data_IF_833609147290
#
_entry.id   IF_833609147290
#
_cell.length_a   1.000
_cell.length_b   1.000
_cell.length_c   1.000
_cell.angle_alpha   90.00
_cell.angle_beta   90.00
_cell.angle_gamma   90.00
#
_symmetry.space_group_name_H-M   'P 1'
#
loop_
_entity.id
_entity.type
_entity.pdbx_description
1 polymer ?
#
# COMPACT_ATOMS: atom_id res chain seq x y z
N UNK A 1 4.49 -19.68 5.77
CA UNK A 1 4.17 -19.52 4.64
C UNK A 1 3.35 -18.23 5.07
N UNK A 2 4.36 -16.71 4.47
CA UNK A 2 2.69 -15.31 4.79
C UNK A 2 2.40 -15.45 3.47
N UNK A 3 0.78 -14.98 3.58
CA UNK A 3 0.33 -14.90 2.54
C UNK A 3 0.28 -14.37 1.36
N UNK A 4 1.55 -12.90 1.42
CA UNK A 4 2.39 -12.25 0.50
C UNK A 4 2.95 -13.24 -0.19
N UNK A 5 3.61 -14.10 -0.05
CA UNK A 5 4.70 -14.89 -0.68
C UNK A 5 3.66 -15.99 -1.84
N UNK A 6 2.33 -16.22 -1.87
CA UNK A 6 1.85 -16.53 -2.69
C UNK A 6 1.50 -16.07 -3.89
N UNK A 7 1.92 -14.26 -3.55
CA UNK A 7 1.11 -13.19 -4.63
C UNK A 7 2.78 -12.76 -5.30
N UNK A 8 3.54 -12.77 -4.04
CA UNK A 8 5.01 -11.77 -4.82
C UNK A 8 5.70 -12.71 -3.57
N UNK A 9 6.66 -13.86 -4.14
CA UNK A 9 7.42 -14.37 -3.36
C UNK A 9 9.03 -13.91 -3.37
N UNK A 10 9.09 -13.06 -4.84
CA UNK A 10 10.59 -12.37 -5.33
C UNK A 10 10.36 -11.04 -5.49
N UNK A 11 11.28 -9.82 -4.39
CA UNK A 11 11.20 -8.75 -4.11
C UNK A 11 12.67 -8.46 -4.53
N UNK A 12 12.75 -6.89 -5.02
CA UNK A 12 13.94 -6.17 -4.68
C UNK A 12 13.84 -5.13 -3.85
N UNK A 13 12.58 -5.03 -3.15
CA UNK A 13 12.27 -4.10 -2.42
C UNK A 13 10.87 -4.14 -1.58
N UNK A 14 11.31 -3.78 -0.40
CA UNK A 14 10.88 -4.18 0.68
C UNK A 14 10.37 -3.06 2.03
N UNK A 15 9.16 -2.92 2.51
CA UNK A 15 8.87 -2.17 3.72
C UNK A 15 7.96 -2.51 4.70
N UNK A 16 8.27 -2.81 6.06
CA UNK A 16 7.03 -3.73 6.91
C UNK A 16 7.24 -2.53 7.74
N UNK A 17 5.67 -2.36 8.54
CA UNK A 17 5.78 -1.37 9.52
C UNK A 17 4.33 -2.20 10.17
N UNK A 18 4.02 -1.98 11.93
CA UNK A 18 2.98 -2.85 12.51
C UNK A 18 3.33 -1.79 13.38
N UNK A 19 1.86 -2.33 14.38
CA UNK A 19 1.41 -1.62 15.33
C UNK A 19 0.36 -2.72 16.55
N UNK A 20 0.78 -2.32 18.17
CA UNK A 20 -0.24 -3.49 18.67
C UNK A 20 -1.97 -2.23 18.62
N UNK A 21 -2.98 -3.40 18.51
CA UNK A 21 -4.78 -2.63 18.65
C UNK A 21 -5.16 -3.53 19.68
N UNK A 22 -5.98 -2.78 21.02
CA UNK A 22 -6.54 -3.57 21.67
C UNK A 22 -8.20 -3.91 21.08
N UNK A 23 -7.98 -4.51 20.07
CA UNK A 23 -9.24 -5.24 19.48
C UNK A 23 -8.98 -6.58 18.67
N UNK A 24 -9.97 -7.47 18.79
CA UNK A 24 -10.35 -8.43 18.04
C UNK A 24 -9.97 -8.86 16.53
N UNK A 25 -9.00 -9.65 16.10
CA UNK A 25 -8.27 -9.65 14.95
C UNK A 25 -9.47 -9.55 13.47
N UNK A 26 -10.65 -9.50 13.50
CA UNK A 26 -11.75 -9.47 13.08
C UNK A 26 -12.14 -8.08 13.05
N UNK A 27 -12.14 -7.62 13.69
CA UNK A 27 -12.33 -5.48 13.95
C UNK A 27 -11.50 -5.15 13.37
N UNK A 28 -9.93 -5.54 13.32
CA UNK A 28 -8.84 -4.51 13.19
C UNK A 28 -9.15 -5.05 11.63
N UNK A 29 -9.30 -6.09 11.12
CA UNK A 29 -8.89 -6.39 9.58
C UNK A 29 -10.24 -5.84 9.27
N UNK A 30 -11.69 -5.79 9.77
CA UNK A 30 -12.95 -4.79 8.95
C UNK A 30 -12.34 -3.83 8.83
N UNK A 31 -11.71 -2.94 9.94
CA UNK A 31 -11.59 -1.43 9.97
C UNK A 31 -10.41 -1.30 8.58
N UNK A 32 -9.54 -1.72 8.71
CA UNK A 32 -8.61 -2.03 7.30
C UNK A 32 -9.00 -2.29 6.03
N UNK A 33 -10.21 -2.99 5.49
CA UNK A 33 -10.82 -2.81 4.78
C UNK A 33 -12.06 -1.49 4.25
N UNK A 34 -11.99 -1.12 5.42
CA UNK A 34 -13.31 0.20 5.69
C UNK A 34 -12.26 1.39 5.28
N UNK A 35 -10.95 1.51 5.31
CA UNK A 35 -10.09 2.56 5.84
C UNK A 35 -9.79 3.10 4.32
N UNK A 36 -10.31 4.42 4.24
CA UNK A 36 -10.61 5.47 2.95
C UNK A 36 -9.34 6.61 2.99
N UNK A 37 -8.19 6.08 2.48
CA UNK A 37 -7.23 6.90 2.89
C UNK A 37 -7.28 8.61 2.04
N UNK A 38 -8.08 8.12 0.96
CA UNK A 38 -8.39 9.59 0.32
C UNK A 38 -8.95 10.15 0.68
N UNK A 39 -9.97 10.37 1.86
CA UNK A 39 -10.65 11.22 2.75
C UNK A 39 -9.90 12.07 3.56
N UNK A 40 -8.76 11.77 4.10
CA UNK A 40 -7.39 12.13 4.37
C UNK A 40 -6.74 13.31 4.20
N UNK A 41 -6.79 14.83 4.76
CA UNK A 41 -6.11 15.97 3.73
C UNK A 41 -4.44 15.74 4.36
N UNK A 42 -3.86 15.17 5.06
CA UNK A 42 -2.46 14.79 5.48
C UNK A 42 -2.31 13.63 4.02
N UNK A 43 -2.69 12.52 4.22
CA UNK A 43 -2.52 11.62 3.13
C UNK A 43 -2.83 12.58 1.93
N UNK A 44 -3.22 13.00 1.56
CA UNK A 44 -3.50 14.31 0.20
C UNK A 44 -2.32 14.37 0.18
N UNK A 45 -1.69 15.83 0.84
CA UNK A 45 -0.94 16.39 0.78
C UNK A 45 0.63 15.88 0.72
N UNK A 46 0.54 14.64 1.44
CA UNK A 46 1.60 14.15 1.68
C UNK A 46 2.15 12.55 -0.06
N UNK A 47 0.97 12.84 -0.68
CA UNK A 47 1.07 12.35 -2.69
C UNK A 47 1.53 13.28 -2.78
N UNK A 48 0.99 14.90 -2.64
CA UNK A 48 1.66 16.24 -3.30
C UNK A 48 2.89 16.21 -3.20
N UNK A 49 3.32 16.06 -1.76
CA UNK A 49 4.74 16.55 -1.53
C UNK A 49 5.67 15.27 -1.94
N UNK A 50 5.34 14.17 -2.28
CA UNK A 50 5.39 13.21 -3.02
C UNK A 50 6.13 13.44 -4.43
N UNK A 51 5.24 13.82 -4.88
CA UNK A 51 5.14 14.75 -6.88
C UNK A 51 5.90 15.72 -6.93
N UNK A 52 6.24 16.46 -5.79
CA UNK A 52 7.03 17.49 -5.80
C UNK A 52 8.18 17.42 -6.52
N UNK A 53 9.16 16.76 -6.50
CA UNK A 53 10.97 16.13 -6.94
C UNK A 53 10.49 16.08 -8.35
N UNK A 54 9.32 15.03 -8.53
CA UNK A 54 9.35 14.55 -10.11
C UNK A 54 7.93 15.54 -10.84
N UNK A 55 7.87 16.62 -10.21
CA UNK A 55 6.71 17.58 -11.34
C UNK A 55 8.17 18.87 -11.20
N UNK A 56 9.41 18.59 -10.00
CA UNK A 56 10.64 19.91 -10.62
C UNK A 56 11.03 19.25 -11.65
N UNK A 57 11.55 17.94 -11.77
CA UNK A 57 12.16 17.16 -12.71
C UNK A 57 11.74 17.54 -14.12
N UNK A 58 10.27 17.10 -14.27
CA UNK A 58 9.51 16.72 -15.55
C UNK A 58 9.72 18.28 -15.94
N UNK A 59 9.41 19.50 -15.52
CA UNK A 59 9.62 21.25 -15.92
C UNK A 59 10.91 21.82 -16.33
N UNK A 60 11.97 20.78 -15.67
CA UNK A 60 13.44 21.18 -16.11
C UNK A 60 13.85 20.43 -17.31
N UNK A 61 12.69 18.83 -18.21
CA UNK A 61 12.88 18.65 -19.05
C UNK A 61 11.58 19.14 -20.02
N UNK A 62 11.12 20.28 -19.88
CA UNK A 62 10.06 20.99 -20.78
C UNK A 62 8.81 20.01 -20.85
N UNK A 63 8.36 18.95 -20.40
CA UNK A 63 7.14 18.66 -20.67
C UNK A 63 6.01 19.34 -19.56
N UNK A 64 5.16 18.70 -20.39
CA UNK A 64 3.74 19.28 -19.50
C UNK A 64 2.88 18.83 -18.33
N UNK A 65 2.69 19.06 -17.42
CA UNK A 65 2.27 18.40 -15.95
C UNK A 65 0.83 17.98 -16.79
N UNK A 66 0.95 16.88 -16.94
CA UNK A 66 -0.59 16.14 -16.97
C UNK A 66 -1.04 16.04 -15.16
N UNK A 67 -2.12 16.60 -14.47
CA UNK A 67 -2.80 16.79 -13.49
C UNK A 67 -2.94 14.88 -12.95
N UNK A 68 -2.17 13.70 -12.34
CA UNK A 68 -2.21 12.86 -12.25
C UNK A 68 -3.28 12.51 -11.37
N UNK A 69 -4.74 11.80 -11.34
CA UNK A 69 -5.81 11.73 -10.33
C UNK A 69 -5.44 11.13 -8.87
N UNK A 70 -5.90 11.44 -8.27
CA UNK A 70 -5.21 11.07 -7.02
C UNK A 70 -5.67 9.94 -6.50
N UNK A 71 -4.12 9.41 -6.01
CA UNK A 71 -3.75 7.94 -5.94
C UNK A 71 -4.30 7.35 -4.83
N UNK A 72 -4.52 6.45 -4.58
CA UNK A 72 -5.14 5.81 -3.46
C UNK A 72 -5.40 4.10 -3.21
N UNK A 73 -5.90 3.92 -2.11
CA UNK A 73 -5.75 2.14 -2.26
C UNK A 73 -7.11 1.86 -2.93
N UNK A 74 -8.30 2.56 -4.30
CA UNK A 74 -8.79 2.52 -5.05
C UNK A 74 -8.34 1.84 -6.54
N UNK A 75 -7.09 2.43 -6.43
CA UNK A 75 -6.32 1.49 -7.38
C UNK A 75 -5.56 0.56 -7.50
N UNK A 76 -5.94 -0.18 -5.97
CA UNK A 76 -5.32 -1.46 -6.05
C UNK A 76 -6.63 -2.75 -6.01
N UNK A 77 -6.24 -3.80 -6.74
CA UNK A 77 -6.82 -4.92 -7.20
C UNK A 77 -6.82 -5.85 -5.66
N UNK A 78 -8.05 -6.17 -4.94
CA UNK A 78 -7.99 -7.18 -3.73
C UNK A 78 -8.04 -8.62 -4.44
N UNK A 79 -6.56 -8.90 -4.13
CA UNK A 79 -6.14 -10.58 -4.62
C UNK A 79 -6.56 -11.54 -3.45
N UNK A 80 -6.94 -11.32 -2.02
CA UNK A 80 -7.19 -12.44 -1.64
C UNK A 80 -7.38 -11.90 0.00
N UNK A 81 -8.82 -11.85 0.42
CA UNK A 81 -8.86 -12.16 1.60
C UNK A 81 -9.64 -13.30 2.09
N UNK A 82 -8.79 -12.75 3.84
CA UNK A 82 -8.91 -14.48 4.90
C UNK A 82 -9.54 -13.41 6.05
N UNK A 83 -10.64 -13.68 6.15
CA UNK A 83 -11.47 -12.93 7.43
C UNK A 83 -10.28 -13.42 8.90
N UNK A 84 -10.14 -12.68 9.46
CA UNK A 84 -9.09 -12.40 10.54
C UNK A 84 -8.15 -12.95 10.65
N UNK A 85 -7.39 -12.68 9.62
CA UNK A 85 -5.63 -13.23 9.10
C UNK A 85 -5.36 -12.24 8.33
N UNK A 86 -6.12 -12.05 7.55
CA UNK A 86 -5.28 -10.98 6.59
C UNK A 86 -5.66 -10.49 4.94
N UNK A 87 -5.50 -8.94 4.38
CA UNK A 87 -6.24 -8.92 3.09
C UNK A 87 -4.79 -8.65 2.45
N UNK A 88 -4.83 -8.89 0.73
CA UNK A 88 -3.89 -8.69 0.05
C UNK A 88 -3.95 -8.06 -1.21
N UNK A 89 -3.47 -7.08 -1.50
CA UNK A 89 -3.01 -5.88 -2.86
C UNK A 89 -3.09 -6.22 -3.43
N UNK A 90 -2.82 -5.88 -4.73
CA UNK A 90 -1.89 -5.70 -5.83
C UNK A 90 -2.32 -4.63 -6.80
N UNK A 91 -0.67 -4.40 -7.42
CA UNK A 91 -0.52 -3.32 -8.04
C UNK A 91 0.29 -3.51 -8.68
N UNK A 92 0.27 -3.12 -10.49
CA UNK A 92 0.84 -2.63 -11.54
C UNK A 92 1.18 -1.64 -11.99
N UNK A 93 2.52 -0.96 -12.26
CA UNK A 93 2.76 0.07 -13.16
C UNK A 93 4.03 0.24 -13.13
N UNK A 94 4.08 1.47 -13.48
CA UNK A 94 5.60 2.38 -13.91
C UNK A 94 5.45 3.74 -12.93
N UNK A 95 5.51 3.22 -11.32
CA UNK A 95 5.52 3.92 -10.45
C UNK A 95 6.39 5.45 -10.52
N UNK A 96 7.57 5.05 -10.92
CA UNK A 96 8.79 6.30 -10.94
C UNK A 96 8.02 7.06 -12.28
N UNK A 97 6.62 6.88 -12.81
CA UNK A 97 6.32 8.38 -13.72
C UNK A 97 5.41 9.40 -12.88
N UNK A 98 4.81 10.03 -13.94
CA UNK A 98 4.05 11.42 -13.04
C UNK A 98 3.12 10.54 -12.78
N UNK A 99 2.37 10.13 -13.82
CA UNK A 99 1.30 9.16 -14.47
C UNK A 99 0.83 8.34 -13.59
N UNK A 100 1.85 7.46 -12.67
CA UNK A 100 2.17 5.68 -12.39
C UNK A 100 1.77 5.18 -13.20
N UNK A 101 1.84 5.27 -15.04
CA UNK A 101 1.83 4.12 -15.62
C UNK A 101 0.53 2.99 -15.12
N UNK A 102 -0.42 3.04 -14.52
CA UNK A 102 -1.13 1.67 -13.79
C UNK A 102 -1.32 1.16 -14.85
N UNK A 103 -1.69 -0.36 -14.99
CA UNK A 103 -2.19 -1.32 -15.65
C UNK A 103 -2.93 -1.57 -14.44
N UNK A 104 -4.62 -1.84 -15.16
CA UNK A 104 -5.89 -2.47 -14.58
C UNK A 104 -5.36 -4.23 -14.27
N UNK A 105 -5.86 -4.61 -13.09
CA UNK A 105 -5.86 -6.29 -12.97
C UNK A 105 -6.99 -5.99 -12.31
N UNK A 106 -7.81 -6.92 -12.99
CA UNK A 106 -9.26 -7.11 -12.99
C UNK A 106 -9.55 -8.58 -12.09
N UNK A 107 -8.40 -8.95 -11.57
CA UNK A 107 -8.79 -10.40 -10.63
C UNK A 107 -7.02 -10.84 -10.30
N UNK A 108 -6.92 -11.47 -9.01
CA UNK A 108 -5.73 -12.52 -8.34
C UNK A 108 -5.22 -13.15 -9.75
N UNK A 109 -5.79 -13.77 -10.41
CA UNK A 109 -5.17 -14.72 -11.90
C UNK A 109 -4.22 -13.84 -12.52
N UNK A 110 -5.05 -12.93 -12.84
CA UNK A 110 -4.54 -11.57 -13.70
C UNK A 110 -3.13 -10.83 -13.21
N UNK A 111 -3.20 -10.66 -12.24
CA UNK A 111 -1.71 -10.07 -11.23
C UNK A 111 -0.86 -11.02 -11.07
N UNK A 112 -1.16 -12.79 -11.11
CA UNK A 112 -0.12 -14.04 -10.67
C UNK A 112 0.61 -13.77 -12.39
N UNK A 113 -0.53 -14.07 -13.02
CA UNK A 113 0.06 -14.00 -14.67
C UNK A 113 1.11 -13.10 -14.89
N UNK A 114 0.64 -11.56 -14.89
CA UNK A 114 0.93 -10.92 -15.64
C UNK A 114 3.03 -11.06 -15.26
N UNK A 115 3.78 -10.60 -16.17
CA UNK A 115 4.92 -10.53 -15.76
C UNK A 115 6.04 -9.87 -17.46
N UNK A 116 4.87 -8.98 -17.91
CA UNK A 116 5.50 -8.10 -19.22
C UNK A 116 6.55 -6.88 -18.46
N UNK A 117 7.96 -6.82 -19.01
CA UNK A 117 9.03 -5.93 -19.08
C UNK A 117 8.47 -4.77 -18.32
N UNK A 118 9.47 -3.46 -18.40
CA UNK A 118 9.18 -2.41 -17.92
C UNK A 118 7.90 -1.79 -17.00
N UNK A 119 7.53 -2.55 -16.16
CA UNK A 119 6.68 -1.96 -15.59
C UNK A 119 7.18 -2.98 -14.07
N UNK A 120 6.43 -2.40 -13.01
CA UNK A 120 6.66 -3.06 -11.51
C UNK A 120 5.56 -3.80 -10.68
N UNK A 121 5.94 -4.70 -10.12
CA UNK A 121 4.42 -5.47 -9.24
C UNK A 121 4.65 -5.18 -8.19
N UNK A 122 3.82 -4.72 -7.54
CA UNK A 122 3.69 -4.49 -6.00
C UNK A 122 2.88 -5.14 -5.56
N UNK A 123 2.66 -5.57 -4.13
CA UNK A 123 1.87 -6.36 -3.18
C UNK A 123 2.15 -5.77 -1.83
N UNK A 124 1.05 -5.30 -1.35
CA UNK A 124 0.62 -4.59 -0.24
C UNK A 124 -0.63 -5.79 0.50
N UNK A 125 0.39 -5.98 1.79
CA UNK A 125 -0.44 -6.83 2.72
C UNK A 125 -0.97 -6.37 3.97
N UNK A 126 -1.99 -6.26 4.84
CA UNK A 126 -2.82 -6.14 6.22
C UNK A 126 -2.36 -7.47 6.75
N UNK A 127 -2.04 -7.79 7.66
CA UNK A 127 -1.88 -8.79 8.98
C UNK A 127 -2.24 -8.88 10.06
N UNK A 128 -3.17 -9.37 10.36
CA UNK A 128 -3.21 -9.14 11.87
C UNK A 128 -3.02 -10.55 12.55
N UNK A 129 -2.26 -10.70 14.37
CA UNK A 129 -2.25 -12.04 14.88
C UNK A 129 -2.47 -11.54 16.25
N UNK A 130 -2.93 -12.46 16.80
CA UNK A 130 -3.13 -12.06 18.51
C UNK A 130 -1.76 -12.82 19.29
N UNK A 131 -1.67 -11.91 19.96
CA UNK A 131 -0.81 -11.71 21.07
C UNK A 131 -0.60 -11.40 22.18
N UNK A 132 -0.83 -11.86 22.94
CA UNK A 132 -0.68 -11.80 24.29
C UNK A 132 -2.09 -10.48 24.90
N UNK A 133 -3.27 -11.00 24.51
CA UNK A 133 -4.68 -10.60 24.60
C UNK A 133 -4.49 -8.97 23.96
N UNK A 134 -3.61 -8.47 22.71
CA UNK A 134 -4.12 -7.59 21.67
C UNK A 134 -3.94 -7.98 20.36
N UNK A 135 -3.78 -7.20 19.42
CA UNK A 135 -4.04 -7.70 17.96
C UNK A 135 -2.71 -7.23 17.76
N UNK A 136 -1.59 -7.87 17.00
CA UNK A 136 -0.71 -7.36 16.28
C UNK A 136 -0.99 -7.22 14.55
N UNK A 137 -1.14 -5.70 14.39
CA UNK A 137 -1.29 -5.12 12.88
C UNK A 137 -0.24 -5.10 12.16
N UNK A 138 0.32 -5.75 11.19
CA UNK A 138 1.20 -5.66 10.16
C UNK A 138 0.74 -5.12 9.07
N UNK A 139 1.29 -4.11 8.05
CA UNK A 139 1.77 -4.03 7.40
C UNK A 139 2.54 -3.90 6.36
N UNK A 140 3.31 -5.16 5.37
CA UNK A 140 3.85 -5.36 4.23
C UNK A 140 3.79 -4.74 2.87
N UNK A 141 5.09 -4.18 2.80
CA UNK A 141 4.86 -3.46 0.98
C UNK A 141 5.83 -4.41 0.61
N UNK A 142 5.59 -5.04 -0.87
CA UNK A 142 6.92 -5.60 -1.81
C UNK A 142 6.33 -5.79 -2.72
N UNK A 143 7.67 -5.07 -4.00
CA UNK A 143 8.21 -4.35 -5.08
C UNK A 143 8.30 -5.10 -5.54
N UNK A 144 8.29 -5.91 -6.91
CA UNK A 144 9.48 -6.26 -7.95
C UNK A 144 9.54 -6.22 -9.88
N UNK A 145 10.43 -5.94 -9.89
CA UNK A 145 10.66 -5.32 -11.23
C UNK A 145 11.30 -6.35 -11.99
N UNK A 146 10.91 -7.14 -13.06
CA UNK A 146 10.68 -8.16 -14.16
C UNK A 146 12.15 -7.93 -14.77
N UNK A 147 12.77 -6.76 -14.97
CA UNK A 147 13.97 -6.69 -15.62
C UNK A 147 14.86 -5.38 -15.09
N UNK A 148 16.46 -5.33 -15.14
CA UNK A 148 17.26 -4.30 -14.99
C UNK A 148 16.82 -2.86 -15.06
N UNK A 149 16.17 -3.00 -16.10
CA UNK A 149 15.96 -1.43 -16.93
C UNK A 149 14.73 -0.34 -15.52
N UNK A 150 13.86 -1.59 -15.30
CA UNK A 150 12.49 -0.92 -14.89
C UNK A 150 13.33 -1.21 -13.06
N UNK A 151 14.17 -2.00 -12.37
CA UNK A 151 14.59 -1.89 -11.42
C UNK A 151 15.53 -1.36 -11.29
N UNK A 152 16.21 -0.34 -12.46
CA UNK A 152 17.53 0.90 -11.94
C UNK A 152 16.52 2.21 -12.00
N UNK A 153 15.22 2.19 -12.76
CA UNK A 153 14.11 3.35 -12.54
C UNK A 153 13.71 3.71 -11.59
N UNK A 154 13.25 2.32 -10.95
CA UNK A 154 12.58 2.39 -9.50
C UNK A 154 13.08 2.76 -8.09
N UNK A 155 14.34 2.48 -8.47
CA UNK A 155 15.49 2.37 -7.23
C UNK A 155 15.89 4.01 -6.47
N UNK A 156 15.74 4.55 -7.39
CA UNK A 156 15.86 6.32 -6.88
C UNK A 156 14.81 6.78 -6.53
N UNK A 157 14.02 6.33 -7.23
CA UNK A 157 11.99 6.45 -6.84
C UNK A 157 11.79 6.30 -5.25
N UNK A 158 12.29 4.65 -5.39
CA UNK A 158 12.25 3.90 -3.80
C UNK A 158 12.40 4.89 -2.65
N UNK A 159 14.29 5.19 -2.69
CA UNK A 159 14.75 5.86 -1.45
C UNK A 159 13.89 6.87 -1.77
N UNK A 160 13.63 7.92 -2.39
CA UNK A 160 13.03 9.21 -2.66
C UNK A 160 11.80 9.17 -1.62
N UNK A 161 10.72 8.15 -2.25
CA UNK A 161 9.46 7.97 -1.34
C UNK A 161 9.19 7.63 0.13
N UNK A 162 10.30 6.64 0.27
CA UNK A 162 10.56 5.65 1.72
C UNK A 162 10.36 6.74 2.95
N UNK A 163 10.93 7.44 3.26
CA UNK A 163 10.60 8.44 3.92
C UNK A 163 9.09 8.77 4.10
N UNK A 164 8.63 9.23 3.51
CA UNK A 164 7.11 9.93 3.27
C UNK A 164 6.04 8.67 3.11
N UNK A 165 6.45 7.54 2.69
CA UNK A 165 5.77 5.99 2.76
C UNK A 165 5.79 5.37 3.99
N UNK A 166 7.00 5.88 4.91
CA UNK A 166 7.07 5.22 6.22
C UNK A 166 5.95 5.88 7.42
N UNK A 167 5.70 7.61 7.00
CA UNK A 167 4.84 8.31 7.86
C UNK A 167 3.01 8.04 7.32
N UNK A 168 2.97 7.98 5.73
CA UNK A 168 1.63 7.22 5.53
C UNK A 168 1.59 6.65 6.17
N UNK A 169 1.85 4.84 6.34
CA UNK A 169 1.43 4.03 7.02
C UNK A 169 1.46 3.89 8.37
N UNK A 170 2.21 4.55 9.04
CA UNK A 170 2.37 5.10 10.63
C UNK A 170 1.26 5.42 11.09
N UNK A 171 0.42 6.31 9.84
CA UNK A 171 -0.66 6.70 9.82
C UNK A 171 -1.74 6.07 9.51
N UNK A 172 -2.10 5.59 8.55
CA UNK A 172 -2.76 4.33 8.25
C UNK A 172 -2.59 3.47 9.60
N UNK A 173 -2.05 2.65 10.10
CA UNK A 173 -1.80 2.01 10.88
C UNK A 173 -2.05 2.73 12.18
N UNK A 174 -2.08 3.74 12.61
CA UNK A 174 -2.91 4.44 13.68
C UNK A 174 -4.47 4.40 13.77
N UNK A 175 -4.78 4.93 12.25
CA UNK A 175 -6.32 5.42 11.88
C UNK A 175 -6.70 4.19 12.19
N UNK A 176 -6.56 3.20 11.69
CA UNK A 176 -7.62 1.54 11.76
C UNK A 176 -7.42 1.26 13.49
N UNK A 177 -6.13 1.52 14.03
CA UNK A 177 -6.05 1.06 15.55
C UNK A 177 -7.49 2.42 16.28
N UNK A 178 -7.31 3.22 15.91
CA UNK A 178 -8.52 4.29 16.40
C UNK A 178 -9.69 3.51 15.79
N UNK A 179 -9.96 3.79 15.01
CA UNK A 179 -11.27 3.21 14.59
C UNK A 179 -11.42 1.85 14.96
N UNK A 180 -11.04 0.56 14.68
CA UNK A 180 -11.11 -0.04 16.04
C UNK A 180 -11.29 -0.58 17.57
N UNK A 181 -10.46 0.36 18.14
CA UNK A 181 -10.67 0.39 19.75
C UNK A 181 -11.82 1.24 19.93
N UNK A 182 -12.56 2.27 19.03
CA UNK A 182 -13.85 2.71 19.04
C UNK A 182 -14.83 2.38 19.15
N UNK A 183 -14.74 1.05 17.79
CA UNK A 183 -15.84 0.23 17.63
C UNK A 183 -16.29 -1.05 19.01
N UNK A 184 -15.11 -1.30 19.32
CA UNK A 184 -15.44 -2.06 20.69
C UNK A 184 -16.09 -1.03 21.97
N UNK A 185 -15.91 0.22 22.10
CA UNK A 185 -16.02 0.99 23.25
C UNK A 185 -17.86 1.47 22.95
N UNK A 186 -18.18 1.16 21.48
CA UNK A 186 -19.58 1.42 21.46
C UNK A 186 -20.24 0.10 21.84
N UNK A 187 -20.05 -0.97 21.64
CA UNK A 187 -20.49 -1.67 21.80
C UNK A 187 -20.62 -2.69 23.33
N UNK A 188 -19.76 -1.86 24.22
CA UNK A 188 -19.66 -2.15 25.41
C UNK A 188 -20.37 -0.98 26.52
N UNK A 189 -21.22 -0.18 25.68
CA UNK A 189 -22.32 0.81 26.43
C UNK A 189 -23.37 0.34 26.28
N UNK A 190 -23.77 -0.94 25.73
CA UNK A 190 -25.98 -1.16 25.36
C UNK A 190 -25.28 -1.91 26.35
#
# INVERSE_FOLDING_TARGET
MHLIDKYLPEYGFSEIHGCDVNAAPEIVLQAAMSYRPETDMFFRSMIALREVPMRALARLRGRENSVAPPFGLHEFTLLEHRPGEALVYGLVGQFWKTDFGLVKMESAEDYLAFCTPGVAKLALTFTVTEQGGKTRLVTETRVFCPDRKSHLRFTPYWYLIRPVSGIIRSRILNSIRKASETAISSFGAS
#
